data_IF_931958675776
#
_entry.id   IF_931958675776
#
_cell.length_a   1.000
_cell.length_b   1.000
_cell.length_c   1.000
_cell.angle_alpha   90.00
_cell.angle_beta   90.00
_cell.angle_gamma   90.00
#
_symmetry.space_group_name_H-M   'P 1'
#
loop_
_entity.id
_entity.type
_entity.pdbx_description
1 polymer ?
#
# COMPACT_ATOMS: atom_id res chain seq x y z
N UNK A 1 25.56 -28.34 -10.11
CA UNK A 1 24.78 -27.82 -11.54
C UNK A 1 24.26 -26.30 -11.05
N UNK A 2 24.68 -25.74 -11.81
CA UNK A 2 24.55 -24.18 -11.97
C UNK A 2 23.43 -24.13 -12.50
N UNK A 3 22.49 -23.48 -12.17
CA UNK A 3 20.92 -23.49 -12.82
C UNK A 3 20.96 -21.80 -13.17
N UNK A 4 20.89 -21.73 -14.75
CA UNK A 4 20.22 -19.88 -14.94
C UNK A 4 18.99 -19.45 -14.82
N UNK A 5 18.58 -18.35 -14.75
CA UNK A 5 16.93 -18.35 -15.24
C UNK A 5 16.93 -18.46 -16.41
N UNK A 6 15.66 -18.37 -16.90
CA UNK A 6 15.50 -18.75 -18.57
C UNK A 6 15.46 -17.66 -19.23
N UNK A 7 14.95 -17.02 -18.03
CA UNK A 7 14.56 -15.56 -18.21
C UNK A 7 15.24 -14.66 -18.92
N UNK A 8 15.81 -13.86 -20.22
CA UNK A 8 16.59 -12.81 -20.01
C UNK A 8 16.24 -11.53 -19.71
N UNK A 9 15.00 -10.83 -19.43
CA UNK A 9 14.72 -9.55 -18.79
C UNK A 9 13.65 -9.66 -17.70
N UNK A 10 12.96 -8.73 -17.21
CA UNK A 10 11.91 -8.71 -16.45
C UNK A 10 11.11 -8.91 -16.99
N UNK A 11 9.83 -9.40 -16.59
CA UNK A 11 8.22 -8.86 -16.94
C UNK A 11 8.05 -7.88 -17.11
N UNK A 12 6.71 -7.64 -18.26
CA UNK A 12 6.20 -5.95 -18.12
C UNK A 12 5.11 -6.03 -16.82
N UNK A 13 5.20 -5.18 -16.57
CA UNK A 13 4.49 -4.73 -15.33
C UNK A 13 3.30 -5.20 -15.76
N UNK A 14 1.78 -5.22 -15.09
CA UNK A 14 0.31 -5.27 -15.08
C UNK A 14 0.32 -4.17 -14.30
N UNK A 15 -1.14 -3.43 -14.94
CA UNK A 15 -1.81 -2.39 -14.38
C UNK A 15 -1.84 -2.29 -12.86
N UNK A 16 -1.02 -1.28 -12.69
CA UNK A 16 -1.02 -0.94 -11.02
C UNK A 16 -0.30 -1.83 -10.00
N UNK A 17 0.42 -2.54 -10.23
CA UNK A 17 1.18 -3.30 -9.62
C UNK A 17 2.28 -2.57 -8.52
N UNK A 18 2.74 -1.22 -9.19
CA UNK A 18 3.29 -0.62 -7.98
C UNK A 18 2.51 -0.38 -6.23
N UNK A 19 1.44 -0.28 -6.25
CA UNK A 19 0.35 0.42 -5.98
C UNK A 19 -0.12 -1.22 -5.15
N UNK A 20 -0.19 -2.44 -5.53
CA UNK A 20 -0.09 -3.93 -5.40
C UNK A 20 1.16 -4.07 -3.90
N UNK A 21 2.46 -3.32 -4.76
CA UNK A 21 3.22 -4.14 -4.09
C UNK A 21 3.42 -2.98 -2.55
N UNK A 22 3.43 -1.83 -3.19
CA UNK A 22 3.11 -0.89 -1.64
C UNK A 22 1.91 -1.37 -0.76
N UNK A 23 0.71 -2.20 -1.37
CA UNK A 23 -0.35 -2.75 -0.19
C UNK A 23 0.36 -3.59 0.42
N UNK A 24 1.23 -4.47 -0.61
CA UNK A 24 2.01 -5.86 0.15
C UNK A 24 2.91 -4.71 1.75
N UNK A 25 3.45 -3.92 1.19
CA UNK A 25 4.26 -3.71 2.31
C UNK A 25 3.71 -2.75 3.09
N UNK A 26 2.67 -2.60 2.87
CA UNK A 26 2.08 -1.30 4.72
C UNK A 26 1.48 -2.32 4.80
N UNK A 27 0.96 -4.16 4.96
CA UNK A 27 0.91 -5.57 5.64
C UNK A 27 1.41 -6.32 6.14
N UNK A 28 2.71 -6.31 5.51
CA UNK A 28 3.77 -7.34 5.46
C UNK A 28 5.16 -6.82 6.38
N UNK A 29 5.25 -5.37 5.50
CA UNK A 29 6.87 -4.75 5.95
C UNK A 29 6.69 -3.80 7.10
N UNK A 30 5.24 -3.40 7.66
CA UNK A 30 5.20 -2.20 8.54
C UNK A 30 5.87 -3.69 10.19
N UNK A 31 7.19 -3.42 10.44
CA UNK A 31 7.80 -4.08 11.50
C UNK A 31 7.14 -4.40 13.03
N UNK A 32 5.50 -3.38 12.91
CA UNK A 32 5.05 -2.97 13.84
C UNK A 32 4.62 -4.12 14.76
N UNK A 33 4.19 -5.50 14.22
CA UNK A 33 3.82 -6.75 14.91
C UNK A 33 4.95 -7.10 15.57
N UNK A 34 6.32 -7.42 14.69
CA UNK A 34 7.56 -7.92 15.57
C UNK A 34 8.08 -6.68 16.51
N UNK A 35 8.06 -5.49 16.34
CA UNK A 35 8.33 -4.87 17.48
C UNK A 35 7.07 -5.06 18.87
N UNK A 36 6.04 -5.02 18.45
CA UNK A 36 4.74 -4.79 19.53
C UNK A 36 5.41 -6.23 20.18
N UNK A 37 5.14 -7.88 19.36
CA UNK A 37 5.78 -8.62 19.91
C UNK A 37 6.49 -8.94 21.25
N UNK A 38 8.28 -7.89 20.16
CA UNK A 38 8.95 -8.50 21.27
C UNK A 38 8.52 -7.37 22.63
N UNK A 39 8.20 -6.05 22.45
CA UNK A 39 7.66 -5.11 23.84
C UNK A 39 6.90 -6.39 24.53
N UNK A 40 6.32 -7.13 24.18
CA UNK A 40 5.26 -7.89 25.10
C UNK A 40 6.14 -8.37 26.05
N UNK A 41 6.98 -9.32 25.31
CA UNK A 41 8.36 -10.36 25.65
C UNK A 41 9.31 -9.30 26.86
N UNK A 42 9.49 -8.23 26.90
CA UNK A 42 10.06 -7.79 27.47
C UNK A 42 9.54 -7.30 29.07
N UNK A 43 8.29 -6.71 28.47
CA UNK A 43 7.32 -6.12 29.92
C UNK A 43 6.95 -7.38 30.80
N UNK A 44 6.37 -8.61 29.95
CA UNK A 44 6.51 -9.87 30.54
C UNK A 44 7.84 -10.49 31.49
N UNK A 45 8.84 -9.80 31.20
CA UNK A 45 9.73 -10.30 31.34
C UNK A 45 10.08 -9.62 32.58
N UNK A 46 10.13 -7.91 32.59
CA UNK A 46 9.84 -7.31 33.52
C UNK A 46 9.46 -7.56 34.57
N UNK A 47 8.32 -7.54 34.23
CA UNK A 47 6.80 -8.14 35.31
C UNK A 47 7.22 -9.14 36.53
N UNK A 48 7.76 -10.26 35.52
CA UNK A 48 8.21 -11.34 36.54
C UNK A 48 9.76 -10.87 37.28
N UNK A 49 10.50 -10.34 36.88
CA UNK A 49 11.68 -9.68 37.72
C UNK A 49 11.20 -8.91 38.93
N UNK A 50 10.41 -8.11 38.47
CA UNK A 50 9.67 -7.06 39.91
C UNK A 50 9.33 -7.81 40.83
N UNK A 51 8.16 -9.24 40.60
CA UNK A 51 7.63 -10.09 41.45
C UNK A 51 8.40 -10.64 41.95
N UNK A 52 9.47 -11.03 41.42
CA UNK A 52 10.91 -12.29 41.95
C UNK A 52 11.43 -10.81 42.79
N UNK A 53 11.86 -9.92 42.84
CA UNK A 53 12.69 -9.13 43.82
C UNK A 53 11.49 -8.62 45.19
N UNK A 54 10.59 -8.36 44.43
CA UNK A 54 9.31 -7.87 45.59
C UNK A 54 8.58 -9.13 46.65
N UNK A 55 8.73 -10.52 46.00
CA UNK A 55 8.63 -11.26 46.79
C UNK A 55 6.47 -11.46 46.56
N UNK A 56 6.23 -10.66 45.84
CA UNK A 56 5.01 -10.47 45.49
C UNK A 56 3.94 -11.68 45.00
N UNK A 57 2.64 -12.15 45.25
CA UNK A 57 1.85 -13.19 44.62
C UNK A 57 1.36 -12.87 43.60
N UNK A 58 1.33 -13.56 42.16
CA UNK A 58 0.78 -13.12 40.85
C UNK A 58 -0.48 -12.67 41.25
N UNK A 59 -0.57 -11.58 40.54
CA UNK A 59 -1.89 -10.70 40.70
C UNK A 59 -1.77 -10.66 38.57
N UNK A 60 -3.39 -10.35 38.40
CA UNK A 60 -3.45 -10.35 37.05
C UNK A 60 -3.65 -8.65 36.47
N UNK A 61 -3.68 -7.95 37.59
CA UNK A 61 -3.86 -6.24 37.54
C UNK A 61 -3.11 -5.93 36.64
N UNK A 62 -1.54 -6.11 36.72
CA UNK A 62 -0.83 -5.59 35.89
C UNK A 62 -0.36 -5.76 34.35
N UNK A 63 -0.58 -7.00 33.67
CA UNK A 63 -0.77 -7.61 32.89
C UNK A 63 -2.33 -7.21 31.76
N UNK A 64 -3.05 -6.92 32.82
CA UNK A 64 -4.18 -6.51 32.36
C UNK A 64 -4.35 -5.25 31.60
N UNK A 65 -3.58 -4.58 32.55
CA UNK A 65 -3.28 -2.70 32.09
C UNK A 65 -2.48 -2.75 30.75
N UNK A 66 -1.34 -3.78 30.53
CA UNK A 66 -0.82 -3.69 29.47
C UNK A 66 -1.22 -4.09 28.47
N UNK A 67 -2.00 -4.95 28.80
CA UNK A 67 -2.72 -6.01 27.80
C UNK A 67 -3.64 -4.33 27.10
N UNK A 68 -4.22 -3.83 28.01
CA UNK A 68 -5.03 -2.71 27.47
C UNK A 68 -4.82 -1.66 26.49
N UNK A 69 -3.46 -1.52 27.14
CA UNK A 69 -2.64 -0.61 26.14
C UNK A 69 -2.67 -0.97 24.61
N UNK A 70 -1.86 -2.05 24.77
CA UNK A 70 -1.84 -3.20 23.24
C UNK A 70 -2.90 -2.96 22.43
N UNK A 71 -4.34 -3.38 23.37
CA UNK A 71 -5.34 -3.43 22.60
C UNK A 71 -5.41 -2.28 22.12
N UNK A 72 -5.46 -0.86 22.36
CA UNK A 72 -5.63 0.63 22.41
C UNK A 72 -5.39 0.82 21.12
N UNK A 73 -3.66 0.35 21.41
CA UNK A 73 -2.61 0.87 20.66
C UNK A 73 -2.94 0.30 18.84
N UNK A 74 -2.93 -1.07 18.76
CA UNK A 74 -3.34 -1.84 17.86
C UNK A 74 -4.78 -2.04 17.26
N UNK A 75 -5.62 -1.62 17.88
CA UNK A 75 -6.85 -1.19 17.31
C UNK A 75 -6.36 -0.01 16.32
N UNK A 76 -5.84 1.13 16.75
CA UNK A 76 -5.56 2.66 16.12
C UNK A 76 -4.86 2.40 15.23
N UNK A 77 -3.86 1.44 15.32
CA UNK A 77 -2.85 1.32 14.38
C UNK A 77 -3.47 0.43 12.86
N UNK A 78 -4.33 -0.79 12.93
CA UNK A 78 -5.38 -1.25 12.29
C UNK A 78 -5.99 -0.40 11.63
N UNK A 79 -6.66 0.92 12.59
CA UNK A 79 -7.17 1.50 11.83
C UNK A 79 -6.59 2.47 10.76
N UNK A 80 -5.56 3.18 10.90
CA UNK A 80 -4.58 3.76 10.12
C UNK A 80 -4.73 2.70 9.32
N UNK A 81 -3.97 1.62 9.11
CA UNK A 81 -3.36 0.50 7.54
C UNK A 81 -4.55 0.62 6.86
N UNK A 82 -6.04 0.36 7.70
CA UNK A 82 -7.22 0.07 7.12
C UNK A 82 -7.46 1.25 6.03
N UNK A 83 -7.54 2.37 6.12
CA UNK A 83 -8.04 3.89 6.06
C UNK A 83 -6.72 3.43 4.68
N UNK A 84 -5.56 3.68 5.20
CA UNK A 84 -4.38 3.73 3.89
C UNK A 84 -4.80 3.07 2.92
N UNK A 85 -4.48 1.53 3.13
CA UNK A 85 -5.15 0.75 2.26
C UNK A 85 -6.47 0.64 0.97
N UNK A 86 -7.65 1.58 1.93
CA UNK A 86 -8.55 1.59 1.33
C UNK A 86 -8.03 2.65 0.00
N UNK A 87 -7.55 3.75 0.52
CA UNK A 87 -6.99 4.83 -0.13
C UNK A 87 -6.47 4.43 -1.61
N UNK A 88 -5.40 3.31 -1.26
CA UNK A 88 -4.72 3.10 -2.28
C UNK A 88 -5.27 1.91 -3.20
N UNK A 89 -5.91 1.35 -2.48
CA UNK A 89 -7.09 0.50 -3.54
C UNK A 89 -7.81 1.04 -4.41
N UNK A 90 -8.63 2.45 -3.84
CA UNK A 90 -9.04 3.09 -4.84
C UNK A 90 -8.07 3.39 -6.02
N UNK A 91 -7.34 4.02 -5.94
CA UNK A 91 -6.45 4.57 -6.74
C UNK A 91 -6.30 3.56 -7.68
N UNK A 92 -5.26 2.45 -7.69
CA UNK A 92 -4.98 1.10 -8.14
C UNK A 92 -6.42 0.43 -8.51
N UNK A 93 -7.55 0.78 -7.98
CA UNK A 93 -8.29 0.14 -9.19
C UNK A 93 -9.29 1.40 -10.51
N UNK A 94 -8.80 2.76 -10.60
CA UNK A 94 -9.12 3.41 -11.23
C UNK A 94 -7.90 3.48 -12.46
N UNK A 95 -6.77 3.11 -11.84
CA UNK A 95 -5.63 2.47 -12.72
C UNK A 95 -6.00 1.65 -13.84
N UNK A 96 -6.43 0.65 -13.31
CA UNK A 96 -6.56 -0.74 -13.95
C UNK A 96 -7.92 -0.77 -15.24
N UNK A 97 -8.88 0.43 -14.33
CA UNK A 97 -9.88 0.27 -14.71
C UNK A 97 -9.46 1.35 -16.28
N UNK A 98 -8.58 2.48 -16.05
CA UNK A 98 -8.06 3.07 -17.10
C UNK A 98 -7.24 2.15 -18.22
N UNK A 99 -6.29 1.54 -17.95
CA UNK A 99 -5.56 0.00 -18.36
C UNK A 99 -6.16 -0.15 -19.15
N UNK A 100 -7.36 -1.11 -18.90
CA UNK A 100 -8.47 -1.88 -19.32
C UNK A 100 -8.64 -1.19 -20.84
N UNK A 101 -9.39 -0.01 -20.46
CA UNK A 101 -9.63 0.76 -22.22
C UNK A 101 -8.53 1.14 -23.10
N UNK A 102 -7.05 1.31 -22.39
CA UNK A 102 -5.90 1.44 -23.09
C UNK A 102 -6.04 0.12 -23.78
N UNK A 103 -6.23 -1.20 -23.24
CA UNK A 103 -5.33 -2.44 -23.85
C UNK A 103 -5.80 -2.61 -25.31
N UNK A 104 -7.38 -2.07 -25.39
CA UNK A 104 -8.12 -2.15 -26.67
C UNK A 104 -7.13 -1.59 -27.71
N UNK A 105 -6.49 -0.53 -27.44
CA UNK A 105 -5.77 0.03 -28.46
C UNK A 105 -4.49 -1.15 -29.08
N UNK A 106 -4.21 -1.87 -28.05
CA UNK A 106 -2.86 -2.95 -28.89
C UNK A 106 -3.59 -3.39 -30.04
N UNK A 107 -4.82 -3.50 -30.31
CA UNK A 107 -5.47 -4.01 -31.50
C UNK A 107 -5.02 -3.09 -33.01
N UNK A 108 -5.31 -1.74 -32.30
CA UNK A 108 -4.74 -0.86 -33.38
C UNK A 108 -3.03 -1.13 -33.90
N UNK A 109 -2.17 -1.86 -33.55
CA UNK A 109 -0.89 -1.84 -33.34
C UNK A 109 0.00 -1.01 -32.59
N UNK A 110 -0.30 -0.23 -31.30
CA UNK A 110 -0.18 0.32 -30.35
C UNK A 110 0.88 -0.48 -29.59
N UNK A 111 1.62 0.28 -28.88
CA UNK A 111 2.38 -0.74 -27.68
C UNK A 111 2.46 -0.01 -26.50
N UNK A 112 1.71 -0.48 -25.38
CA UNK A 112 1.04 0.27 -24.38
C UNK A 112 1.93 -0.66 -23.08
N UNK A 113 2.92 0.47 -22.02
CA UNK A 113 3.54 0.00 -21.14
C UNK A 113 2.04 0.16 -19.78
N UNK A 114 2.45 0.33 -18.64
CA UNK A 114 1.91 0.25 -17.34
C UNK A 114 2.68 -0.07 -16.45
N UNK A 115 2.74 0.90 -15.44
CA UNK A 115 3.30 1.00 -14.18
C UNK A 115 5.25 0.91 -14.61
N UNK A 116 5.37 1.94 -15.27
CA UNK A 116 6.94 1.86 -15.83
C UNK A 116 7.57 2.91 -14.29
N UNK A 117 8.10 2.03 -14.04
CA UNK A 117 9.26 2.71 -12.65
C UNK A 117 10.44 3.02 -12.94
N UNK A 118 10.67 4.43 -12.70
CA UNK A 118 12.07 4.80 -12.74
C UNK A 118 12.61 5.07 -11.64
N UNK A 119 14.11 5.94 -11.96
CA UNK A 119 14.32 6.41 -11.18
C UNK A 119 13.90 7.31 -9.96
N UNK A 120 14.50 7.43 -8.72
CA UNK A 120 14.17 8.31 -7.69
C UNK A 120 12.50 8.85 -7.56
N UNK A 121 11.92 7.45 -6.76
CA UNK A 121 10.84 8.00 -7.23
C UNK A 121 9.41 8.00 -7.96
N UNK A 122 10.20 8.17 -9.24
CA UNK A 122 9.17 8.46 -10.61
C UNK A 122 8.59 7.17 -10.71
N UNK A 123 7.17 7.57 -11.32
CA UNK A 123 6.19 6.26 -11.85
C UNK A 123 5.61 6.84 -12.45
N UNK A 124 5.33 6.21 -13.87
CA UNK A 124 4.44 6.43 -14.51
C UNK A 124 2.82 5.37 -14.81
N UNK A 125 1.87 5.58 -14.98
CA UNK A 125 0.85 4.55 -14.36
C UNK A 125 0.65 4.43 -16.06
N UNK A 126 0.90 5.06 -17.07
CA UNK A 126 0.44 4.34 -18.59
C UNK A 126 1.35 4.99 -19.95
N UNK A 127 2.17 4.41 -21.10
CA UNK A 127 2.05 4.92 -21.64
C UNK A 127 2.19 3.84 -23.19
N UNK A 128 1.70 5.15 -24.03
CA UNK A 128 1.28 4.66 -25.42
C UNK A 128 2.57 4.98 -26.24
N UNK A 129 2.87 4.18 -26.99
CA UNK A 129 3.97 4.36 -28.07
C UNK A 129 3.05 4.12 -29.24
N UNK A 130 2.68 4.95 -30.34
CA UNK A 130 1.95 4.84 -31.57
C UNK A 130 2.46 5.44 -32.82
N UNK A 131 2.68 5.14 -33.68
CA UNK A 131 3.21 5.97 -35.23
C UNK A 131 2.91 7.52 -35.53
N UNK A 132 2.27 7.91 -34.32
CA UNK A 132 1.75 9.50 -34.33
C UNK A 132 2.61 10.23 -32.54
N UNK A 133 3.47 9.15 -32.20
CA UNK A 133 3.73 9.86 -30.86
C UNK A 133 3.72 8.92 -29.84
N UNK A 134 4.39 9.05 -28.39
CA UNK A 134 4.42 8.88 -27.20
C UNK A 134 3.17 9.74 -26.63
N UNK A 135 2.80 8.80 -25.86
CA UNK A 135 1.79 9.52 -24.85
C UNK A 135 1.88 9.18 -23.31
N UNK A 136 1.89 10.20 -22.67
CA UNK A 136 1.87 9.42 -20.99
C UNK A 136 0.76 9.59 -20.41
N UNK A 137 -0.28 8.77 -19.84
CA UNK A 137 -1.59 8.90 -19.38
C UNK A 137 -1.54 8.44 -17.87
N UNK A 138 -1.60 10.10 -17.02
CA UNK A 138 -2.02 9.58 -15.49
C UNK A 138 -3.08 9.47 -14.73
N UNK A 139 -2.96 8.72 -14.06
CA UNK A 139 -4.48 8.62 -13.73
C UNK A 139 -4.98 8.84 -12.33
N UNK A 140 -5.62 9.62 -12.17
CA UNK A 140 -5.78 10.41 -10.72
C UNK A 140 -7.54 9.79 -10.59
N UNK A 141 -7.80 9.32 -9.19
CA UNK A 141 -8.78 8.22 -8.27
C UNK A 141 -9.49 9.12 -7.16
N UNK A 142 -11.09 9.90 -7.55
CA UNK A 142 -11.52 10.58 -6.42
C UNK A 142 -12.85 9.95 -6.14
N UNK A 143 -12.82 9.87 -5.20
CA UNK A 143 -14.26 9.29 -4.32
C UNK A 143 -15.38 10.85 -4.16
N UNK A 144 -16.69 10.39 -5.08
CA UNK A 144 -17.21 11.23 -5.23
C UNK A 144 -18.49 11.39 -3.99
N UNK A 145 -19.13 12.41 -3.94
CA UNK A 145 -19.89 12.23 -2.46
C UNK A 145 -21.32 11.17 -3.01
N UNK A 146 -22.02 10.69 -2.16
CA UNK A 146 -23.22 10.17 -2.28
C UNK A 146 -24.15 10.74 -2.85
N UNK A 147 -24.54 11.82 -2.96
CA UNK A 147 -25.35 12.45 -3.24
C UNK A 147 -24.97 14.19 -3.82
N UNK A 148 -25.92 14.41 -5.25
CA UNK A 148 -25.27 15.81 -5.37
C UNK A 148 -24.49 15.95 -6.99
N UNK A 149 -24.20 16.67 -7.34
CA UNK A 149 -23.10 17.04 -9.24
C UNK A 149 -21.86 17.00 -8.81
N UNK A 150 -20.82 16.31 -8.95
CA UNK A 150 -19.64 16.63 -8.70
C UNK A 150 -19.11 17.09 -9.92
N UNK A 151 -18.23 18.54 -10.04
CA UNK A 151 -17.86 18.76 -11.11
C UNK A 151 -16.45 18.73 -10.68
N UNK A 152 -15.59 17.84 -11.84
CA UNK A 152 -14.32 18.38 -11.70
C UNK A 152 -13.96 19.50 -12.52
N UNK A 153 -12.72 20.45 -11.88
CA UNK A 153 -12.30 21.48 -12.32
C UNK A 153 -10.58 21.32 -12.49
N UNK A 154 -10.17 21.43 -13.59
CA UNK A 154 -8.26 21.27 -13.81
C UNK A 154 -8.14 22.99 -14.24
N UNK A 155 -7.46 23.68 -13.43
CA UNK A 155 -6.75 25.19 -13.80
C UNK A 155 -5.47 25.18 -14.50
N UNK A 156 -5.21 23.93 -14.95
CA UNK A 156 -3.40 23.72 -15.14
C UNK A 156 -2.52 23.26 -14.49
N UNK A 157 -3.09 23.13 -13.33
CA UNK A 157 -2.28 22.78 -12.37
C UNK A 157 -2.60 21.46 -11.40
N UNK A 158 -3.98 21.97 -10.47
CA UNK A 158 -4.49 21.18 -9.55
C UNK A 158 -5.95 20.77 -9.97
N UNK A 159 -6.32 19.87 -9.60
CA UNK A 159 -7.59 19.17 -9.39
C UNK A 159 -8.77 19.44 -8.36
N UNK A 160 -9.83 20.23 -8.90
CA UNK A 160 -10.72 20.45 -7.65
C UNK A 160 -11.70 19.26 -7.82
N UNK A 161 -12.35 19.22 -6.54
CA UNK A 161 -13.75 18.34 -7.50
C UNK A 161 -14.98 19.59 -6.20
#
# INVERSE_FOLDING_TARGET
>A
MNKKSPLKDKPLRYVGQSLDERIHKLLNEDAAPYMIAGLIMVVIAGNEWLRYYLNSPPSPIPMTIIALIFVIYAAYKFYKVKKEVRSIRLGRDGERAVGQYLDDLREKGHRIFHDIIGDGNFNLDHVIISRKGIYVIETKTYSKPASGQTKIWFDGEKLTI
#
